data_IF_965032073689
#
_entry.id   IF_965032073689
#
_cell.length_a   1.000
_cell.length_b   1.000
_cell.length_c   1.000
_cell.angle_alpha   90.00
_cell.angle_beta   90.00
_cell.angle_gamma   90.00
#
_symmetry.space_group_name_H-M   'P 1'
#
loop_
_entity.id
_entity.type
_entity.pdbx_description
1 polymer ?
#
# COMPACT_ATOMS: atom_id res chain seq x y z
N UNK A 1 -3.63 -7.48 -10.99
CA UNK A 1 -2.69 -7.25 -11.12
C UNK A 1 -2.48 -7.15 -12.57
N UNK A 2 -3.56 -7.15 -13.56
CA UNK A 2 -3.22 -7.09 -15.22
C UNK A 2 -2.11 -6.03 -15.96
N UNK A 3 -1.60 -4.88 -15.41
CA UNK A 3 -0.30 -3.95 -15.95
C UNK A 3 0.93 -5.24 -15.74
N UNK A 4 0.85 -5.26 -14.35
CA UNK A 4 2.15 -5.60 -13.60
C UNK A 4 2.22 -7.15 -14.31
N UNK A 5 1.59 -7.71 -14.81
CA UNK A 5 2.13 -9.53 -15.66
C UNK A 5 2.52 -9.31 -16.95
N UNK A 6 1.45 -7.89 -17.34
CA UNK A 6 2.25 -8.03 -19.14
C UNK A 6 3.42 -7.16 -18.98
N UNK A 7 3.83 -6.52 -18.38
CA UNK A 7 5.50 -5.90 -18.40
C UNK A 7 6.40 -6.72 -17.95
N UNK A 8 5.41 -7.83 -17.06
CA UNK A 8 6.80 -9.17 -16.39
C UNK A 8 6.80 -9.80 -16.91
N UNK A 9 6.27 -10.43 -18.62
CA UNK A 9 5.96 -11.08 -19.51
C UNK A 9 6.81 -10.61 -20.88
N UNK A 10 6.68 -9.27 -20.42
CA UNK A 10 7.66 -8.40 -21.60
C UNK A 10 6.69 -8.20 -22.89
N UNK A 11 5.19 -8.19 -22.39
CA UNK A 11 4.34 -7.78 -23.91
C UNK A 11 3.89 -6.30 -23.93
N UNK A 12 4.84 -5.10 -22.93
CA UNK A 12 4.86 -4.07 -23.07
C UNK A 12 5.90 -3.58 -21.88
N UNK A 13 6.49 -2.35 -22.58
CA UNK A 13 7.80 -1.87 -22.02
C UNK A 13 7.67 -1.37 -20.86
N UNK A 14 6.49 -0.71 -20.43
CA UNK A 14 5.94 -0.18 -19.24
C UNK A 14 4.80 -0.28 -18.69
N UNK A 15 4.55 0.10 -17.30
CA UNK A 15 3.24 0.18 -16.80
C UNK A 15 3.24 0.68 -15.98
N UNK A 16 1.85 2.18 -15.78
CA UNK A 16 2.01 2.69 -14.74
C UNK A 16 1.03 1.51 -13.12
N UNK A 17 1.63 1.47 -11.56
CA UNK A 17 1.56 0.18 -10.93
C UNK A 17 1.81 1.23 -9.45
N UNK A 18 1.46 0.61 -8.28
CA UNK A 18 1.58 1.10 -7.24
C UNK A 18 2.74 0.67 -6.84
N UNK A 19 3.64 1.59 -5.89
CA UNK A 19 4.49 1.09 -5.28
C UNK A 19 4.91 -0.15 -4.68
N UNK A 20 3.63 -0.51 -4.01
CA UNK A 20 3.15 -1.53 -3.53
C UNK A 20 3.34 -2.59 -4.30
N UNK A 21 2.82 -2.96 -5.89
CA UNK A 21 3.21 -3.83 -7.22
C UNK A 21 4.44 -3.99 -7.26
N UNK A 22 5.26 -3.31 -7.20
CA UNK A 22 7.06 -3.12 -7.42
C UNK A 22 7.53 -3.94 -6.14
N UNK A 23 7.37 -3.28 -5.03
CA UNK A 23 8.21 -4.17 -4.09
C UNK A 23 7.32 -5.68 -3.89
N UNK A 24 6.08 -6.27 -4.14
CA UNK A 24 5.87 -7.48 -4.39
C UNK A 24 6.65 -7.84 -5.27
N UNK A 25 6.61 -7.56 -6.49
CA UNK A 25 6.98 -8.41 -7.51
C UNK A 25 8.65 -8.59 -7.50
N UNK A 26 9.35 -7.89 -6.21
CA UNK A 26 10.96 -7.93 -6.07
C UNK A 26 11.58 -7.82 -7.25
N UNK A 27 12.71 -8.66 -7.35
CA UNK A 27 13.87 -8.31 -8.63
C UNK A 27 13.04 -8.74 -9.76
N UNK A 28 11.55 -8.70 -10.76
CA UNK A 28 11.25 -9.22 -11.72
C UNK A 28 10.32 -7.66 -12.30
N UNK A 29 10.68 -6.72 -11.48
CA UNK A 29 10.53 -5.59 -12.41
C UNK A 29 11.57 -4.17 -11.85
N UNK A 30 11.46 -3.61 -12.81
CA UNK A 30 12.23 -2.57 -12.38
C UNK A 30 11.28 -1.17 -12.30
N UNK A 31 11.10 -0.61 -11.19
CA UNK A 31 10.58 0.54 -10.63
C UNK A 31 11.26 1.97 -11.00
N UNK A 32 10.22 3.00 -11.73
CA UNK A 32 11.05 3.93 -11.59
C UNK A 32 10.07 5.13 -10.99
N UNK A 33 10.50 6.04 -10.16
CA UNK A 33 10.15 7.04 -9.42
C UNK A 33 10.24 8.37 -10.47
N UNK A 34 8.57 9.24 -10.12
CA UNK A 34 8.74 9.98 -11.27
C UNK A 34 7.96 10.79 -9.96
N UNK A 35 8.09 12.51 -10.52
CA UNK A 35 7.43 13.65 -9.44
C UNK A 35 6.10 13.78 -9.21
N UNK A 36 5.27 13.21 -10.54
CA UNK A 36 4.05 13.50 -10.80
C UNK A 36 3.42 12.14 -10.07
N UNK A 37 3.84 11.19 -9.67
CA UNK A 37 3.44 9.87 -8.72
C UNK A 37 3.66 10.48 -7.15
N UNK A 38 3.92 11.75 -6.79
CA UNK A 38 4.00 12.42 -5.47
C UNK A 38 2.23 13.09 -5.38
N UNK A 39 1.75 13.55 -6.63
CA UNK A 39 0.45 14.45 -6.82
C UNK A 39 -0.80 13.16 -6.54
N UNK A 40 -0.34 11.91 -7.26
CA UNK A 40 -1.49 10.78 -7.05
C UNK A 40 -1.89 10.15 -5.51
N UNK A 41 -2.33 11.10 -4.10
CA UNK A 41 -1.77 10.34 -3.09
C UNK A 41 -3.30 10.01 -2.94
N UNK A 42 -3.53 8.37 -2.70
CA UNK A 42 -4.31 7.94 -1.77
C UNK A 42 -4.39 7.90 -0.46
N UNK A 43 -5.89 8.06 -0.46
CA UNK A 43 -6.38 8.13 1.18
C UNK A 43 -6.43 6.71 1.64
N UNK A 44 -6.36 6.41 2.81
CA UNK A 44 -6.85 5.06 3.19
C UNK A 44 -7.23 5.10 4.87
N UNK A 45 -8.73 5.73 4.52
CA UNK A 45 -9.08 5.79 6.00
C UNK A 45 -9.15 4.28 7.03
N UNK A 46 -8.85 4.02 8.47
CA UNK A 46 -9.64 2.97 9.28
C UNK A 46 -9.97 3.77 9.77
N UNK A 47 -11.56 2.90 9.93
CA UNK A 47 -12.66 3.42 11.58
C UNK A 47 -13.23 2.04 11.99
N UNK A 48 -13.64 2.27 13.38
CA UNK A 48 -14.33 1.59 13.41
C UNK A 48 -16.03 1.00 13.29
N UNK A 49 -16.65 -0.14 13.55
CA UNK A 49 -17.72 -0.47 13.53
C UNK A 49 -18.57 -0.02 14.70
N UNK A 50 -19.92 0.61 14.43
CA UNK A 50 -20.34 1.47 16.00
C UNK A 50 -21.33 -0.09 16.69
N UNK A 51 -21.53 -0.75 15.23
CA UNK A 51 -21.85 -2.00 16.20
C UNK A 51 -21.03 -3.11 16.24
N UNK A 52 -19.20 -3.30 16.07
CA UNK A 52 -18.79 -4.34 16.65
C UNK A 52 -18.84 -4.56 17.59
N UNK A 53 -18.93 -6.14 17.45
CA UNK A 53 -19.16 -7.25 18.50
C UNK A 53 -17.97 -7.37 19.43
N UNK A 54 -16.87 -6.67 19.17
CA UNK A 54 -15.86 -6.62 20.24
C UNK A 54 -15.26 -5.31 19.96
N UNK A 55 -16.09 -4.35 20.70
CA UNK A 55 -15.80 -2.81 20.83
C UNK A 55 -14.27 -2.73 20.78
N UNK A 56 -13.88 -3.19 22.58
CA UNK A 56 -12.54 -2.97 22.51
C UNK A 56 -11.31 -3.34 21.70
N UNK A 57 -11.37 -4.72 21.48
CA UNK A 57 -10.33 -5.08 20.35
C UNK A 57 -10.28 -4.00 19.04
N UNK A 58 -11.70 -3.50 18.70
CA UNK A 58 -11.44 -3.09 17.52
C UNK A 58 -10.88 -1.36 17.78
N UNK A 59 -10.86 -0.84 18.53
CA UNK A 59 -10.67 0.36 19.05
C UNK A 59 -8.75 -0.18 19.10
N UNK A 60 -8.62 -1.01 20.01
CA UNK A 60 -7.00 -1.54 19.87
C UNK A 60 -6.71 -1.80 18.55
N UNK A 61 -7.28 -2.16 17.83
CA UNK A 61 -6.80 -2.41 16.46
C UNK A 61 -6.56 -1.00 15.66
N UNK A 62 -7.45 -0.17 15.61
CA UNK A 62 -7.12 1.57 15.37
C UNK A 62 -6.28 2.17 16.10
N UNK A 63 -5.97 1.80 17.02
CA UNK A 63 -4.38 2.52 17.50
C UNK A 63 -3.38 1.81 17.63
N UNK A 64 -3.98 0.58 17.08
CA UNK A 64 -2.39 -0.15 16.89
C UNK A 64 -1.56 -0.01 14.86
N UNK A 65 -2.96 0.07 14.29
CA UNK A 65 -2.60 0.49 13.30
C UNK A 65 -1.96 2.13 12.49
N UNK A 66 -2.56 3.08 13.73
CA UNK A 66 -2.06 4.06 14.04
C UNK A 66 -0.74 4.35 14.40
N UNK A 67 -0.22 3.28 15.01
CA UNK A 67 0.86 4.10 15.95
C UNK A 67 2.06 3.07 15.58
N UNK A 68 3.15 3.64 16.47
CA UNK A 68 4.67 3.74 15.75
C UNK A 68 4.81 1.85 15.00
N UNK A 69 4.25 1.04 15.80
CA UNK A 69 4.38 0.06 15.04
C UNK A 69 3.53 -0.54 14.20
N UNK A 70 2.50 -0.12 13.63
CA UNK A 70 1.79 -0.27 12.54
C UNK A 70 2.06 0.80 11.42
N UNK A 71 2.81 1.84 11.73
CA UNK A 71 3.33 2.79 10.80
C UNK A 71 4.03 2.10 10.03
N UNK A 72 5.44 1.01 10.80
CA UNK A 72 6.52 0.71 10.43
C UNK A 72 6.02 -0.66 9.49
N UNK A 73 5.42 -1.06 9.97
CA UNK A 73 4.65 -2.14 8.97
C UNK A 73 4.51 -1.81 7.82
N UNK A 74 4.05 -0.67 7.49
CA UNK A 74 2.59 -0.03 6.58
C UNK A 74 4.04 0.68 5.78
N UNK A 75 4.89 1.28 6.30
CA UNK A 75 5.95 1.82 5.31
C UNK A 75 6.38 0.52 4.81
N UNK A 76 7.04 -0.25 5.71
CA UNK A 76 7.84 -1.52 4.93
C UNK A 76 7.10 -2.32 4.00
N UNK A 77 5.66 -2.31 3.79
CA UNK A 77 4.57 -2.55 2.76
C UNK A 77 4.97 -1.70 1.31
N UNK A 78 5.28 -0.50 1.74
CA UNK A 78 5.37 0.72 0.63
C UNK A 78 4.28 1.78 0.70
N UNK A 79 3.48 1.68 1.77
CA UNK A 79 2.60 2.64 1.83
C UNK A 79 3.26 3.72 2.75
N UNK A 80 2.69 5.14 2.43
CA UNK A 80 3.42 6.47 3.41
C UNK A 80 2.65 6.42 4.75
N UNK A 81 3.31 6.91 5.52
CA UNK A 81 2.75 6.96 7.15
C UNK A 81 2.26 8.25 7.15
N UNK A 82 1.43 8.25 8.08
CA UNK A 82 0.10 8.97 8.76
C UNK A 82 0.74 10.07 9.49
#
# INVERSE_FOLDING_TARGET
>A
KAVLSKVTLGEVDAGLVYRTDVLAAGDKVKGLLFPEADKAVNSYPVVRLTGAPNAAAAAAFVAYVLGPKGQAVLAAAGFDPV
#
